data_IF_309483854701
#
_entry.id   IF_309483854701
#
_cell.length_a   1.000
_cell.length_b   1.000
_cell.length_c   1.000
_cell.angle_alpha   90.00
_cell.angle_beta   90.00
_cell.angle_gamma   90.00
#
_symmetry.space_group_name_H-M   'P 1'
#
loop_
_entity.id
_entity.type
_entity.pdbx_description
1 polymer ?
#
# COMPACT_ATOMS: atom_id res chain seq x y z
N UNK A 1 -20.93 -4.51 -10.66
CA UNK A 1 -21.18 -3.16 -9.83
C UNK A 1 -20.30 -1.54 -10.15
N UNK A 2 -20.50 -0.72 -9.66
CA UNK A 2 -19.83 0.95 -10.19
C UNK A 2 -18.52 0.83 -8.96
N UNK A 3 -17.59 0.63 -9.22
CA UNK A 3 -16.24 0.62 -8.87
C UNK A 3 -15.44 2.04 -8.67
N UNK A 4 -15.41 2.90 -7.38
CA UNK A 4 -15.12 3.76 -7.55
C UNK A 4 -13.52 3.31 -7.02
N UNK A 5 -11.96 4.36 -7.58
CA UNK A 5 -11.31 3.51 -7.88
C UNK A 5 -10.10 5.43 -7.29
N UNK A 6 -9.65 5.13 -5.81
CA UNK A 6 -9.00 6.98 -5.59
C UNK A 6 -7.33 6.94 -5.85
N UNK A 7 -7.14 7.62 -6.79
CA UNK A 7 -5.71 7.76 -6.83
C UNK A 7 -5.16 7.30 -8.02
N UNK A 8 -4.72 7.67 -9.23
CA UNK A 8 -3.93 7.03 -10.39
C UNK A 8 -2.20 7.16 -10.15
N UNK A 9 -2.63 5.79 -8.95
CA UNK A 9 -0.64 5.64 -9.05
C UNK A 9 -0.56 4.02 -9.47
N UNK A 10 0.62 3.80 -8.81
CA UNK A 10 0.45 2.15 -10.08
C UNK A 10 -0.18 1.09 -9.19
N UNK A 11 -0.81 1.28 -8.49
CA UNK A 11 -1.60 0.06 -7.73
C UNK A 11 -3.26 0.81 -7.79
N UNK A 12 -3.64 1.99 -8.02
CA UNK A 12 -4.89 2.67 -8.47
C UNK A 12 -5.09 2.25 -9.98
N UNK A 13 -3.59 2.26 -10.71
CA UNK A 13 -4.29 1.54 -12.34
C UNK A 13 -4.20 0.77 -12.43
N UNK A 14 -3.29 -0.49 -11.61
CA UNK A 14 -3.42 -2.04 -11.57
C UNK A 14 -4.98 -2.40 -11.38
N UNK A 15 -5.58 -1.96 -10.26
CA UNK A 15 -6.50 -2.04 -9.54
C UNK A 15 -7.98 -2.26 -10.56
N UNK A 16 -8.17 -0.83 -11.06
CA UNK A 16 -8.79 -0.44 -11.85
C UNK A 16 -9.10 -0.73 -13.79
N UNK A 17 -7.74 -1.74 -13.78
CA UNK A 17 -7.29 -2.21 -15.17
C UNK A 17 -8.28 -3.85 -15.06
N UNK A 18 -7.65 -4.38 -13.77
CA UNK A 18 -7.91 -5.98 -13.47
C UNK A 18 -9.71 -5.65 -13.53
N UNK A 19 -10.04 -4.59 -12.27
CA UNK A 19 -11.81 -4.84 -12.13
C UNK A 19 -12.70 -4.35 -13.08
N UNK A 20 -11.90 -3.35 -14.05
CA UNK A 20 -13.31 -3.04 -15.61
C UNK A 20 -13.07 -4.13 -16.57
N UNK A 21 -12.75 -5.47 -16.34
CA UNK A 21 -13.07 -6.66 -16.90
C UNK A 21 -14.12 -7.24 -15.97
N UNK A 22 -15.63 -6.89 -16.03
CA UNK A 22 -17.14 -7.74 -15.19
C UNK A 22 -17.30 -6.49 -14.41
N UNK A 23 -16.93 -5.08 -14.32
CA UNK A 23 -17.47 -3.79 -13.63
C UNK A 23 -17.33 -2.72 -14.40
N UNK A 24 -18.20 -1.81 -14.15
CA UNK A 24 -18.00 -0.51 -14.47
C UNK A 24 -17.11 0.44 -13.35
N UNK A 25 -16.12 0.78 -13.91
CA UNK A 25 -14.89 2.03 -12.82
C UNK A 25 -14.48 2.89 -13.24
N UNK A 26 -14.42 3.43 -12.15
CA UNK A 26 -14.32 5.05 -12.32
C UNK A 26 -13.14 4.89 -11.42
N UNK A 27 -11.63 5.36 -12.00
CA UNK A 27 -10.38 6.14 -11.50
C UNK A 27 -10.76 7.62 -11.18
N UNK A 28 -10.46 8.01 -9.96
CA UNK A 28 -10.44 9.40 -9.30
C UNK A 28 -9.05 9.56 -9.51
N UNK A 29 -8.91 10.84 -9.93
CA UNK A 29 -7.43 11.48 -10.04
C UNK A 29 -7.48 13.01 -9.80
N UNK A 30 -6.28 13.63 -9.64
CA UNK A 30 -5.70 14.51 -8.71
C UNK A 30 -5.57 15.60 -10.07
N UNK A 31 -4.77 14.91 -11.38
CA UNK A 31 -4.57 16.11 -12.33
C UNK A 31 -5.50 15.27 -13.49
N UNK A 32 -5.80 17.11 -13.92
CA UNK A 32 -6.68 17.04 -15.20
C UNK A 32 -6.11 16.61 -16.44
N UNK A 33 -4.10 16.56 -16.42
CA UNK A 33 -4.13 15.80 -17.68
C UNK A 33 -4.12 14.06 -17.53
N UNK A 34 -4.17 13.92 -16.52
CA UNK A 34 -4.46 12.51 -16.24
C UNK A 34 -6.03 11.71 -16.60
N UNK A 35 -6.37 12.54 -15.96
CA UNK A 35 -7.86 12.54 -16.57
C UNK A 35 -8.13 12.40 -17.73
N UNK A 36 -7.92 13.50 -18.79
CA UNK A 36 -8.19 13.55 -20.19
C UNK A 36 -7.40 12.24 -20.87
N UNK A 37 -6.30 12.12 -20.48
CA UNK A 37 -5.15 10.92 -21.36
C UNK A 37 -6.38 9.59 -21.03
N UNK A 38 -6.62 9.09 -19.62
CA UNK A 38 -7.29 7.73 -19.16
C UNK A 38 -8.68 8.00 -20.00
N UNK A 39 -8.91 9.18 -20.29
CA UNK A 39 -10.50 9.01 -21.01
C UNK A 39 -10.61 8.72 -22.46
N UNK A 40 -9.22 9.45 -22.76
CA UNK A 40 -9.40 8.92 -24.30
C UNK A 40 -8.79 8.04 -25.04
N UNK A 41 -7.89 7.54 -23.95
CA UNK A 41 -6.57 6.12 -24.22
C UNK A 41 -7.23 4.88 -23.48
N UNK A 42 -7.93 5.15 -22.74
CA UNK A 42 -8.02 3.84 -21.51
C UNK A 42 -6.65 3.95 -20.34
N UNK A 43 -6.92 2.90 -19.98
CA UNK A 43 -6.06 2.27 -19.06
C UNK A 43 -5.48 0.88 -19.85
N UNK A 44 -3.63 1.13 -20.30
CA UNK A 44 -3.08 -0.27 -20.55
C UNK A 44 -2.35 -1.17 -19.21
N UNK A 45 -2.42 -2.14 -19.26
CA UNK A 45 -1.72 -3.34 -18.73
C UNK A 45 -0.59 -3.10 -20.02
N UNK A 46 0.98 -3.39 -19.58
CA UNK A 46 2.14 -3.29 -20.36
C UNK A 46 2.14 -4.30 -21.04
N UNK A 47 2.12 -5.82 -21.01
CA UNK A 47 1.68 -6.71 -21.13
C UNK A 47 0.23 -7.16 -22.26
N UNK A 48 -0.06 -6.07 -22.28
CA UNK A 48 -1.70 -6.46 -23.26
C UNK A 48 -1.61 -5.31 -24.31
N UNK A 49 -2.40 -5.65 -25.54
CA UNK A 49 -2.16 -4.42 -26.39
C UNK A 49 -3.34 -3.69 -26.74
N UNK A 50 -4.29 -4.23 -26.02
CA UNK A 50 -5.89 -3.33 -25.97
C UNK A 50 -5.91 -3.01 -24.69
N UNK A 51 -6.49 -1.36 -24.58
CA UNK A 51 -6.52 -0.39 -23.59
C UNK A 51 -7.74 -1.22 -23.32
N UNK A 52 -8.05 -1.04 -21.39
CA UNK A 52 -9.22 -1.11 -21.15
C UNK A 52 -10.11 0.01 -20.68
N UNK A 53 -11.34 -0.27 -21.18
CA UNK A 53 -12.41 0.99 -20.78
C UNK A 53 -12.31 1.32 -19.42
N UNK A 54 -12.05 2.48 -18.76
CA UNK A 54 -12.10 2.94 -17.39
C UNK A 54 -12.03 4.34 -17.34
N UNK A 55 -13.10 4.88 -16.86
CA UNK A 55 -13.76 6.45 -16.70
C UNK A 55 -12.64 7.21 -15.91
N UNK A 56 -12.30 8.11 -16.34
CA UNK A 56 -11.60 8.79 -14.99
C UNK A 56 -12.46 10.47 -14.78
N UNK A 57 -12.07 11.18 -13.72
CA UNK A 57 -12.86 11.88 -12.79
C UNK A 57 -11.83 12.69 -12.26
N UNK A 58 -11.76 13.91 -11.90
CA UNK A 58 -11.07 14.61 -10.89
C UNK A 58 -11.55 14.04 -9.17
N UNK A 59 -10.52 14.20 -8.38
CA UNK A 59 -11.27 13.69 -6.94
C UNK A 59 -12.44 14.39 -6.43
N UNK A 60 -12.31 15.60 -6.69
CA UNK A 60 -13.50 16.44 -6.49
C UNK A 60 -14.80 16.44 -6.79
N UNK A 61 -14.86 15.46 -7.83
CA UNK A 61 -16.03 15.20 -8.81
C UNK A 61 -16.63 13.48 -8.27
N UNK A 62 -16.30 13.05 -7.34
CA UNK A 62 -16.58 11.98 -6.50
C UNK A 62 -18.29 11.85 -7.33
N UNK A 63 -18.43 10.57 -6.98
CA UNK A 63 -19.80 10.31 -7.76
C UNK A 63 -20.34 9.11 -6.60
N UNK A 64 -21.28 8.41 -6.84
CA UNK A 64 -22.08 8.05 -5.87
C UNK A 64 -21.89 6.11 -6.73
N UNK A 65 -20.81 5.72 -5.82
CA UNK A 65 -20.38 4.30 -6.35
C UNK A 65 -21.01 3.44 -5.31
N UNK A 66 -20.87 1.77 -5.65
CA UNK A 66 -21.15 0.50 -5.11
C UNK A 66 -20.25 0.72 -3.84
N UNK A 67 -19.00 1.12 -3.66
CA UNK A 67 -17.50 0.78 -3.48
C UNK A 67 -16.50 1.89 -3.58
N UNK A 68 -15.28 1.81 -2.75
CA UNK A 68 -14.29 3.18 -3.20
C UNK A 68 -13.34 2.27 -2.80
N UNK A 69 -12.29 2.11 -3.76
CA UNK A 69 -10.39 1.52 -3.57
C UNK A 69 -10.07 2.88 -2.96
N UNK A 70 -8.97 2.52 -1.94
CA UNK A 70 -8.44 3.73 -1.63
C UNK A 70 -7.29 3.49 -1.84
N UNK A 71 -6.34 3.96 -3.30
CA UNK A 71 -4.85 3.97 -3.58
C UNK A 71 -3.99 4.95 -3.29
N UNK A 72 -4.55 6.17 -2.91
CA UNK A 72 -3.76 6.72 -2.75
C UNK A 72 -2.35 6.79 -1.70
N UNK A 73 -1.25 7.22 -2.00
CA UNK A 73 -0.43 7.66 -0.53
C UNK A 73 -0.93 7.48 0.88
N UNK A 74 -0.22 7.03 1.60
CA UNK A 74 -0.45 7.39 3.25
C UNK A 74 -0.77 8.72 3.38
N UNK A 75 0.17 9.78 3.43
CA UNK A 75 0.14 10.92 3.41
C UNK A 75 -0.48 11.95 2.69
N UNK A 76 -1.46 11.42 2.00
CA UNK A 76 -2.56 11.91 1.16
C UNK A 76 -4.17 11.71 1.87
N UNK A 77 -4.21 10.51 2.40
CA UNK A 77 -5.38 10.27 2.90
C UNK A 77 -6.14 11.06 3.79
N UNK A 78 -5.59 12.03 4.35
CA UNK A 78 -6.16 13.20 5.58
C UNK A 78 -6.87 14.23 4.57
N UNK A 79 -6.29 14.37 3.15
CA UNK A 79 -6.76 15.53 2.09
C UNK A 79 -8.01 15.10 1.71
N UNK A 80 -8.26 13.26 1.52
CA UNK A 80 -8.97 12.90 0.81
C UNK A 80 -10.21 12.40 2.08
N UNK A 81 -10.37 12.53 3.13
CA UNK A 81 -11.16 11.94 4.35
C UNK A 81 -12.32 12.50 4.29
N UNK A 82 -12.39 14.04 4.06
CA UNK A 82 -13.13 15.22 4.53
C UNK A 82 -14.27 14.33 2.92
N UNK A 83 -13.89 14.06 1.96
CA UNK A 83 -14.70 13.94 0.72
C UNK A 83 -15.71 12.55 1.76
N UNK A 84 -15.49 11.49 2.26
CA UNK A 84 -15.96 10.59 2.55
C UNK A 84 -17.53 10.86 3.20
N UNK A 85 -17.55 12.11 4.23
CA UNK A 85 -18.27 12.39 5.33
C UNK A 85 -19.73 12.90 4.75
N UNK A 86 -19.64 12.71 2.86
CA UNK A 86 -21.11 12.38 2.38
C UNK A 86 -21.60 11.71 1.71
N UNK A 87 -20.28 10.74 1.57
CA UNK A 87 -20.75 9.21 0.90
C UNK A 87 -21.01 7.79 1.98
N UNK A 88 -21.67 6.96 1.70
CA UNK A 88 -22.25 5.64 2.53
C UNK A 88 -21.74 4.34 1.64
N UNK A 89 -20.40 5.23 0.74
CA UNK A 89 -19.88 4.10 -0.01
C UNK A 89 -19.32 2.90 0.72
N UNK A 90 -19.51 1.46 0.89
CA UNK A 90 -18.24 1.14 1.45
C UNK A 90 -17.10 1.21 0.57
N UNK A 91 -15.73 1.52 1.94
CA UNK A 91 -14.39 2.31 1.43
C UNK A 91 -13.34 1.36 1.81
N UNK A 92 -12.85 1.10 0.97
CA UNK A 92 -11.60 -0.22 1.22
C UNK A 92 -10.23 0.87 1.39
N UNK A 93 -9.70 0.96 2.29
CA UNK A 93 -8.52 1.41 2.26
C UNK A 93 -6.49 0.28 2.10
N UNK A 94 -6.13 0.98 1.20
CA UNK A 94 -4.76 -0.06 0.74
C UNK A 94 -3.62 0.32 1.12
N UNK A 95 -3.50 1.29 1.76
CA UNK A 95 -2.25 1.91 1.70
C UNK A 95 -0.96 0.88 2.93
N UNK A 96 -0.30 1.24 2.47
CA UNK A 96 1.26 0.68 3.37
C UNK A 96 1.31 1.23 4.39
N UNK A 97 1.73 0.43 5.82
CA UNK A 97 1.55 0.58 7.26
C UNK A 97 0.84 1.07 7.82
N UNK A 98 0.47 1.69 8.73
CA UNK A 98 -0.59 2.02 9.72
C UNK A 98 -1.11 3.47 9.99
N UNK A 99 -0.14 4.09 9.71
CA UNK A 99 -0.76 5.72 10.23
C UNK A 99 -1.53 6.18 9.27
N UNK A 100 -2.39 5.83 8.38
CA UNK A 100 -4.30 6.18 8.19
C UNK A 100 -5.00 5.45 9.22
N UNK A 101 -4.85 4.80 10.09
CA UNK A 101 -6.16 4.03 10.88
C UNK A 101 -6.60 5.00 11.70
N UNK A 102 -5.53 5.42 12.13
CA UNK A 102 -6.17 6.71 13.27
C UNK A 102 -7.07 7.75 13.02
N UNK A 103 -6.98 8.12 11.08
CA UNK A 103 -7.83 8.50 10.59
C UNK A 103 -9.28 8.19 9.97
N UNK A 104 -9.29 6.79 10.32
CA UNK A 104 -10.67 6.09 10.00
C UNK A 104 -11.77 6.29 10.92
N UNK A 105 -11.12 7.00 12.65
CA UNK A 105 -12.26 7.06 13.51
C UNK A 105 -13.66 7.36 13.56
N UNK A 106 -13.52 8.41 12.97
CA UNK A 106 -14.31 9.65 12.42
C UNK A 106 -15.31 9.24 11.27
N UNK A 107 -14.98 8.37 10.44
CA UNK A 107 -15.65 7.98 9.61
C UNK A 107 -16.83 7.31 9.37
N UNK A 108 -17.60 7.78 8.75
CA UNK A 108 -18.99 7.00 8.82
C UNK A 108 -19.40 6.01 8.20
N UNK A 109 -18.91 6.20 7.00
CA UNK A 109 -19.41 4.59 5.75
C UNK A 109 -18.24 3.41 6.57
N UNK A 110 -18.67 2.26 6.24
CA UNK A 110 -18.36 0.95 6.27
C UNK A 110 -16.74 0.92 6.04
N UNK A 111 -16.02 0.88 5.99
CA UNK A 111 -14.67 1.02 6.46
C UNK A 111 -14.04 -1.05 6.26
N UNK A 112 -13.07 -0.98 5.23
CA UNK A 112 -12.71 -1.86 5.23
C UNK A 112 -10.83 -1.68 5.00
N UNK A 113 -10.13 -2.78 5.02
CA UNK A 113 -8.72 -2.35 5.27
C UNK A 113 -7.54 -3.60 4.72
N UNK A 114 -7.42 -3.11 3.47
CA UNK A 114 -6.57 -4.46 2.75
C UNK A 114 -5.23 -4.35 2.65
N UNK A 115 -4.08 -5.20 2.36
CA UNK A 115 -2.66 -5.05 1.91
C UNK A 115 -2.95 -5.56 0.18
N UNK A 116 -1.99 -4.99 -0.24
CA UNK A 116 -1.78 -5.31 -1.95
C UNK A 116 -0.22 -6.02 -1.50
N UNK A 117 -0.16 -7.56 -2.36
CA UNK A 117 0.91 -8.12 -2.59
C UNK A 117 1.59 -7.75 -3.60
N UNK A 118 0.62 -7.49 -4.62
CA UNK A 118 1.01 -7.16 -6.09
C UNK A 118 2.34 -6.21 -6.39
N UNK A 119 3.09 -5.94 -7.34
CA UNK A 119 4.39 -5.47 -7.81
C UNK A 119 3.47 -5.02 -8.91
N UNK A 120 3.70 -3.22 -8.61
CA UNK A 120 3.02 -2.64 -9.88
C UNK A 120 4.18 -1.74 -9.79
N UNK A 121 4.33 -1.10 -11.34
CA UNK A 121 4.81 0.34 -11.78
C UNK A 121 4.28 1.02 -12.91
N UNK A 122 3.55 2.13 -12.22
CA UNK A 122 3.09 2.87 -13.40
C UNK A 122 4.39 4.00 -14.24
N UNK A 123 3.84 3.49 -15.26
CA UNK A 123 4.78 3.35 -16.53
C UNK A 123 4.27 5.14 -17.39
N UNK A 124 3.40 5.44 -17.32
CA UNK A 124 2.90 6.82 -17.65
C UNK A 124 1.66 7.18 -16.89
N UNK A 125 0.98 8.23 -17.19
CA UNK A 125 -0.73 8.44 -16.89
C UNK A 125 -1.66 7.15 -16.80
N UNK A 126 -1.35 6.24 -18.05
CA UNK A 126 -3.06 5.24 -18.12
C UNK A 126 -1.91 3.98 -18.45
N UNK A 127 -0.80 3.92 -18.23
CA UNK A 127 -0.14 2.85 -18.76
C UNK A 127 0.68 2.02 -17.32
N UNK A 128 0.48 1.07 -16.58
CA UNK A 128 1.04 0.38 -15.93
C UNK A 128 1.36 -1.10 -16.22
N UNK A 129 2.88 -1.87 -15.42
CA UNK A 129 3.49 -2.81 -15.41
C UNK A 129 2.77 -3.63 -14.22
N UNK A 130 2.06 -4.68 -14.56
CA UNK A 130 2.16 -5.59 -13.60
C UNK A 130 3.71 -6.88 -13.11
N UNK A 131 4.52 -6.47 -12.04
CA UNK A 131 5.52 -6.60 -11.94
C UNK A 131 5.93 -7.66 -11.14
N UNK A 132 5.19 -8.47 -10.31
CA UNK A 132 4.84 -9.24 -9.24
C UNK A 132 3.62 -9.68 -9.25
N UNK A 133 3.46 -10.70 -9.24
CA UNK A 133 2.14 -11.63 -8.76
C UNK A 133 2.15 -12.06 -7.62
N UNK A 134 1.23 -11.12 -6.68
CA UNK A 134 0.42 -11.72 -5.50
C UNK A 134 -0.59 -11.74 -5.27
N UNK A 135 -1.44 -11.22 -4.22
CA UNK A 135 -2.77 -10.69 -3.64
C UNK A 135 -2.88 -9.46 -3.07
N UNK A 136 -4.71 -9.46 -3.21
CA UNK A 136 -5.23 -8.42 -2.36
C UNK A 136 -5.65 -9.25 -0.99
N UNK A 137 -5.40 -8.35 0.16
CA UNK A 137 -5.90 -9.34 1.33
C UNK A 137 -7.04 -8.40 2.21
N UNK A 138 -8.30 -8.78 2.66
CA UNK A 138 -9.25 -7.29 2.95
C UNK A 138 -9.92 -7.77 4.40
N UNK A 139 -9.86 -7.39 5.36
CA UNK A 139 -10.64 -7.30 6.33
C UNK A 139 -11.53 -6.52 6.84
N UNK A 140 -12.64 -6.19 7.60
CA UNK A 140 -13.34 -5.55 8.17
C UNK A 140 -12.64 -4.49 9.11
N UNK A 141 -12.62 -3.29 9.03
CA UNK A 141 -12.35 -2.44 10.24
C UNK A 141 -13.95 -2.35 11.28
N UNK A 142 -14.85 -1.75 10.69
CA UNK A 142 -15.95 -1.25 11.43
C UNK A 142 -17.23 -1.77 10.13
N UNK A 143 -17.07 -2.28 9.13
CA UNK A 143 -18.30 -2.48 7.98
C UNK A 143 -18.72 -3.90 8.58
N UNK A 144 -19.97 -4.55 7.76
CA UNK A 144 -20.64 -5.84 7.73
C UNK A 144 -19.46 -6.83 6.90
N UNK A 145 -19.15 -7.54 7.41
CA UNK A 145 -18.54 -9.22 6.91
C UNK A 145 -19.25 -9.94 6.25
N UNK A 146 -20.68 -9.52 6.23
CA UNK A 146 -21.25 -10.08 5.03
C UNK A 146 -21.69 -9.59 3.78
N UNK A 147 -21.77 -7.88 3.85
CA UNK A 147 -21.42 -7.32 2.76
C UNK A 147 -19.72 -7.73 2.25
N UNK A 148 -18.80 -7.47 2.82
CA UNK A 148 -17.75 -8.14 2.33
C UNK A 148 -17.53 -9.42 1.61
N UNK A 149 -17.78 -10.10 1.95
CA UNK A 149 -18.00 -11.64 1.05
C UNK A 149 -18.64 -11.19 0.29
N UNK A 150 -19.43 -10.78 -0.14
CA UNK A 150 -20.61 -10.61 -1.18
C UNK A 150 -19.76 -9.58 -2.45
N UNK A 151 -18.97 -9.10 -1.54
CA UNK A 151 -18.21 -7.73 -2.84
C UNK A 151 -17.02 -8.76 -3.35
N UNK A 152 -16.02 -9.09 -2.06
CA UNK A 152 -14.87 -9.86 -2.70
C UNK A 152 -15.17 -11.52 -3.27
N UNK A 153 -16.49 -11.88 -3.37
CA UNK A 153 -16.99 -13.09 -4.46
C UNK A 153 -16.99 -12.56 -5.93
N UNK A 154 -17.63 -11.03 -5.86
CA UNK A 154 -17.39 -10.96 -6.84
C UNK A 154 -16.12 -10.18 -7.33
N UNK A 155 -15.10 -9.54 -7.24
CA UNK A 155 -13.89 -9.23 -7.60
C UNK A 155 -13.04 -10.19 -7.60
N UNK A 156 -13.09 -11.14 -7.13
CA UNK A 156 -11.43 -12.34 -6.46
C UNK A 156 -11.69 -12.83 -8.18
N UNK A 157 -10.57 -13.11 -8.69
CA UNK A 157 -10.06 -13.55 -10.13
C UNK A 157 -8.88 -15.06 -9.72
N UNK A 158 -8.86 -15.63 -10.91
CA UNK A 158 -7.49 -16.17 -10.50
C UNK A 158 -6.45 -15.42 -11.27
N UNK A 159 -6.60 -14.52 -11.74
CA UNK A 159 -4.96 -14.11 -12.26
C UNK A 159 -4.82 -12.38 -11.53
N UNK A 160 -5.88 -12.45 -10.69
CA UNK A 160 -5.93 -11.28 -9.63
C UNK A 160 -6.80 -11.85 -8.06
N UNK A 161 -5.97 -12.21 -7.43
CA UNK A 161 -6.53 -12.99 -6.21
C UNK A 161 -7.00 -12.15 -5.53
N UNK A 162 -8.29 -11.87 -4.61
CA UNK A 162 -8.62 -10.88 -3.69
C UNK A 162 -9.65 -11.86 -2.67
N UNK A 163 -8.77 -11.69 -1.52
CA UNK A 163 -9.21 -12.93 -0.34
C UNK A 163 -9.66 -11.74 0.95
N UNK A 164 -10.35 -12.98 1.63
CA UNK A 164 -10.99 -12.63 3.27
C UNK A 164 -9.93 -12.82 3.79
N UNK A 165 -9.61 -11.81 5.18
CA UNK A 165 -9.00 -11.67 6.55
C UNK A 165 -10.36 -11.91 7.44
N UNK A 166 -9.64 -12.52 8.60
CA UNK A 166 -10.58 -12.41 9.84
C UNK A 166 -10.54 -11.14 10.72
N UNK A 167 -9.21 -10.99 10.59
CA UNK A 167 -8.17 -9.77 11.71
C UNK A 167 -7.76 -8.72 10.74
N UNK A 168 -8.19 -7.70 10.93
CA UNK A 168 -7.26 -6.71 9.87
C UNK A 168 -6.15 -5.82 10.76
N UNK A 169 -6.32 -6.37 12.09
CA UNK A 169 -4.87 -5.74 13.03
C UNK A 169 -3.48 -6.59 12.78
N UNK A 170 -3.99 -8.21 12.65
CA UNK A 170 -3.09 -9.33 12.59
C UNK A 170 -2.62 -9.14 11.29
N UNK A 171 -3.49 -9.20 10.30
CA UNK A 171 -2.91 -8.84 9.10
C UNK A 171 -2.13 -7.82 8.59
N UNK A 172 -2.51 -6.37 8.67
CA UNK A 172 -2.02 -5.07 8.46
C UNK A 172 -0.25 -5.03 9.74
N UNK A 173 -0.52 -5.36 10.68
CA UNK A 173 0.69 -5.83 11.39
C UNK A 173 1.33 -6.67 11.04
N UNK A 174 1.33 -7.87 10.49
CA UNK A 174 2.42 -8.35 10.32
C UNK A 174 3.27 -8.01 9.17
N UNK A 175 2.29 -7.37 8.18
CA UNK A 175 2.89 -6.29 6.85
C UNK A 175 3.78 -5.40 7.42
N UNK A 176 3.70 -4.81 8.43
CA UNK A 176 4.22 -3.77 8.68
C UNK A 176 5.47 -3.83 9.63
N UNK A 177 5.75 -5.08 10.20
CA UNK A 177 6.83 -5.29 10.47
C UNK A 177 7.56 -6.37 9.32
N UNK A 178 7.31 -6.86 8.12
CA UNK A 178 8.07 -6.97 6.89
C UNK A 178 8.38 -5.20 6.37
N UNK A 179 7.55 -4.40 6.55
CA UNK A 179 8.11 -3.44 5.87
C UNK A 179 8.92 -2.32 6.72
N UNK A 180 9.02 -2.48 7.73
CA UNK A 180 9.60 -2.01 9.09
C UNK A 180 11.31 -2.41 9.01
N UNK A 181 11.24 -3.78 8.41
CA UNK A 181 12.35 -4.51 9.05
C UNK A 181 13.35 -4.41 6.98
N UNK A 182 12.36 -4.56 6.66
CA UNK A 182 13.24 -4.65 4.93
C UNK A 182 13.04 -3.30 4.44
N UNK A 183 12.47 -2.56 4.53
CA UNK A 183 12.28 -0.84 3.39
C UNK A 183 13.49 -0.58 4.35
N UNK A 184 13.63 0.19 5.46
CA UNK A 184 14.62 0.83 5.50
C UNK A 184 15.98 0.41 5.45
N UNK A 185 16.11 -0.27 6.06
CA UNK A 185 17.39 -1.15 5.71
C UNK A 185 17.91 -1.43 4.34
N UNK A 186 17.30 -1.67 3.75
CA UNK A 186 17.76 -2.14 1.81
C UNK A 186 17.51 -0.63 1.41
N UNK A 187 16.64 0.04 1.81
CA UNK A 187 16.98 1.64 1.59
C UNK A 187 18.47 2.27 2.00
N UNK A 188 18.74 2.15 3.16
CA UNK A 188 20.07 2.51 3.80
C UNK A 188 21.65 1.50 3.11
N UNK A 189 20.89 0.90 3.05
CA UNK A 189 22.64 0.29 2.29
C UNK A 189 22.43 -0.25 0.46
N UNK A 190 21.63 0.33 0.50
CA UNK A 190 21.29 0.12 -1.21
C UNK A 190 21.85 -1.40 -1.62
N UNK A 191 20.79 -2.01 -1.46
CA UNK A 191 21.13 -3.79 -1.45
C UNK A 191 19.54 -3.94 -1.32
N UNK A 192 19.59 -5.13 -2.05
CA UNK A 192 18.16 -5.87 -2.28
C UNK A 192 17.67 -6.65 -1.29
N UNK A 193 16.68 -7.67 -1.20
CA UNK A 193 16.00 -7.44 0.09
C UNK A 193 16.36 -8.68 0.68
N UNK A 194 17.58 -9.69 -0.31
CA UNK A 194 18.11 -10.93 0.11
C UNK A 194 19.02 -10.95 1.17
N UNK A 195 19.61 -9.50 1.06
CA UNK A 195 20.60 -9.00 1.75
C UNK A 195 20.63 -8.82 3.07
N UNK A 196 19.07 -9.03 3.68
CA UNK A 196 18.68 -8.63 5.10
C UNK A 196 19.24 -9.87 5.87
N UNK A 197 18.87 -11.22 5.17
CA UNK A 197 19.36 -12.59 5.16
C UNK A 197 20.92 -12.99 5.42
N UNK A 198 21.51 -12.65 3.90
CA UNK A 198 22.83 -13.32 3.44
C UNK A 198 23.90 -12.20 4.09
N UNK A 199 23.47 -11.22 4.60
CA UNK A 199 24.91 -10.14 4.88
C UNK A 199 24.45 -10.38 6.51
N UNK A 200 25.45 -11.22 7.45
CA UNK A 200 25.28 -10.70 8.41
C UNK A 200 25.07 -9.57 9.62
N UNK A 201 26.16 -8.69 9.57
CA UNK A 201 25.61 -7.41 10.03
C UNK A 201 24.45 -6.60 9.76
N UNK A 202 23.98 -6.47 8.26
CA UNK A 202 22.25 -6.50 8.23
C UNK A 202 21.25 -7.52 8.94
N UNK A 203 21.65 -8.89 8.93
CA UNK A 203 20.59 -9.54 9.97
C UNK A 203 20.45 -9.60 11.06
N UNK A 204 22.12 -8.41 11.87
CA UNK A 204 21.81 -8.17 13.59
C UNK A 204 21.15 -7.42 13.45
N UNK A 205 20.67 -6.37 12.68
CA UNK A 205 20.27 -4.74 12.69
C UNK A 205 18.56 -5.46 12.22
N UNK A 206 18.63 -6.07 11.69
CA UNK A 206 17.22 -6.25 10.78
C UNK A 206 16.33 -7.28 12.38
N UNK A 207 16.84 -8.42 12.98
CA UNK A 207 16.59 -9.02 14.13
C UNK A 207 15.58 -8.08 15.31
N UNK A 208 16.81 -6.51 15.26
CA UNK A 208 16.46 -6.02 16.56
C UNK A 208 15.38 -4.88 16.27
N UNK A 209 15.38 -4.80 14.76
CA UNK A 209 14.09 -3.87 13.91
C UNK A 209 12.64 -4.98 14.21
N UNK A 210 13.21 -5.93 13.84
CA UNK A 210 11.63 -6.93 14.13
C UNK A 210 11.42 -7.61 15.51
N UNK A 211 12.19 -7.54 16.31
CA UNK A 211 11.81 -7.73 17.97
C UNK A 211 11.17 -6.26 18.31
N UNK A 212 11.49 -5.33 18.07
CA UNK A 212 11.30 -3.63 18.44
C UNK A 212 9.84 -3.52 17.75
N UNK A 213 9.29 -3.59 16.14
CA UNK A 213 8.00 -4.09 15.55
C UNK A 213 7.13 -4.98 16.29
N UNK A 214 7.30 -6.15 16.38
CA UNK A 214 6.84 -7.39 16.79
C UNK A 214 6.11 -6.84 18.52
N UNK A 215 7.03 -6.13 19.14
CA UNK A 215 6.60 -6.24 20.76
C UNK A 215 5.90 -4.86 20.21
N UNK A 216 6.06 -3.85 20.08
CA UNK A 216 5.14 -2.68 19.63
C UNK A 216 3.66 -3.06 19.19
N UNK A 217 3.53 -3.97 18.82
CA UNK A 217 2.11 -4.78 17.94
C UNK A 217 1.53 -5.64 18.56
N UNK A 218 2.34 -6.22 19.35
CA UNK A 218 1.83 -7.17 20.40
C UNK A 218 1.63 -8.56 19.40
N UNK A 219 3.04 -8.72 18.66
CA UNK A 219 2.60 -9.86 17.96
C UNK A 219 4.12 -11.04 18.32
N UNK A 220 4.11 -11.96 18.00
CA UNK A 220 5.27 -13.03 18.21
C UNK A 220 6.40 -12.51 17.30
N UNK A 221 7.44 -12.66 18.01
CA UNK A 221 8.81 -11.87 17.56
C UNK A 221 9.20 -13.48 16.90
N UNK A 222 9.08 -14.74 17.22
CA UNK A 222 9.82 -15.48 16.15
C UNK A 222 8.93 -15.92 15.41
N UNK A 223 7.72 -15.98 14.93
CA UNK A 223 6.54 -15.94 13.78
C UNK A 223 6.50 -15.02 12.91
N UNK A 224 7.09 -13.29 13.40
CA UNK A 224 7.58 -12.71 12.57
C UNK A 224 8.87 -12.48 11.94
N UNK A 225 9.84 -13.18 12.47
CA UNK A 225 10.90 -12.97 12.27
C UNK A 225 11.33 -14.04 11.13
N UNK A 226 10.86 -15.46 11.50
CA UNK A 226 10.03 -16.27 10.21
C UNK A 226 9.86 -15.86 8.69
N UNK A 227 8.77 -14.81 9.20
CA UNK A 227 8.08 -14.30 8.18
C UNK A 227 8.66 -13.04 7.28
N UNK A 228 9.39 -12.70 7.85
CA UNK A 228 10.63 -11.78 7.64
C UNK A 228 11.47 -12.06 6.89
N UNK A 229 12.09 -13.22 7.14
CA UNK A 229 13.13 -14.39 6.53
C UNK A 229 12.63 -14.71 4.96
N UNK A 230 11.49 -15.51 5.22
CA UNK A 230 10.72 -15.90 3.92
C UNK A 230 10.21 -15.01 2.89
N UNK A 231 9.72 -13.84 3.09
CA UNK A 231 9.96 -12.37 2.28
C UNK A 231 11.03 -12.14 2.09
N UNK A 232 12.07 -12.23 2.48
CA UNK A 232 13.43 -11.30 2.23
C UNK A 232 14.12 -12.56 1.26
N UNK A 233 13.83 -13.95 1.23
CA UNK A 233 14.15 -15.02 0.70
C UNK A 233 13.15 -15.33 -0.76
N UNK A 234 11.92 -15.29 -0.99
CA UNK A 234 10.97 -14.65 -1.98
C UNK A 234 11.28 -13.73 -2.69
N UNK A 235 11.52 -12.88 -2.04
CA UNK A 235 11.82 -11.56 -3.04
C UNK A 235 13.24 -11.38 -3.08
N UNK A 236 14.24 -12.02 -3.02
CA UNK A 236 15.93 -11.76 -2.61
C UNK A 236 16.67 -10.82 -3.54
N UNK A 237 16.52 -10.65 -4.95
CA UNK A 237 16.57 -9.53 -5.58
C UNK A 237 15.73 -8.61 -6.27
N UNK A 238 14.81 -8.77 -5.10
CA UNK A 238 14.29 -7.09 -5.48
C UNK A 238 14.50 -5.64 -4.65
N UNK A 239 14.46 -5.11 -5.20
CA UNK A 239 14.59 -3.85 -4.52
C UNK A 239 13.12 -3.53 -3.95
N UNK A 240 13.13 -3.03 -2.39
CA UNK A 240 12.35 -2.36 -2.00
C UNK A 240 11.47 -1.00 -2.35
N UNK A 241 10.37 -0.98 -1.94
CA UNK A 241 9.56 0.26 -2.55
C UNK A 241 9.82 1.53 -1.82
N UNK A 242 10.69 1.77 -0.46
CA UNK A 242 10.99 2.62 0.16
C UNK A 242 12.63 3.01 -0.68
N UNK A 243 13.66 1.79 -1.05
CA UNK A 243 14.31 2.51 -1.77
C UNK A 243 14.03 2.75 -3.31
N UNK A 244 13.55 2.52 -3.97
CA UNK A 244 13.00 3.18 -4.46
C UNK A 244 12.40 4.32 -5.12
N UNK A 245 11.59 4.89 -3.96
CA UNK A 245 11.26 5.84 -3.44
C UNK A 245 12.40 7.03 -3.08
N UNK A 246 13.36 6.40 -2.82
CA UNK A 246 14.83 7.24 -2.35
C UNK A 246 15.28 7.79 -3.64
N UNK A 247 15.57 6.59 -4.77
CA UNK A 247 16.68 6.31 -6.18
C UNK A 247 15.72 7.58 -7.20
N UNK A 248 14.40 7.46 -6.76
CA UNK A 248 13.29 8.39 -7.65
C UNK A 248 13.10 9.68 -6.99
N UNK A 249 13.53 10.47 -5.97
CA UNK A 249 13.58 11.36 -5.52
C UNK A 249 11.89 11.60 -4.97
N UNK A 250 11.26 10.61 -4.48
CA UNK A 250 9.74 10.31 -4.32
C UNK A 250 9.80 10.42 -2.57
N UNK A 251 8.63 11.21 -2.02
CA UNK A 251 8.24 11.33 -0.83
C UNK A 251 8.31 9.68 -0.31
N UNK A 252 8.78 8.74 0.83
CA UNK A 252 8.91 7.60 1.14
C UNK A 252 7.71 7.46 2.47
N UNK A 253 7.21 6.14 2.44
CA UNK A 253 6.12 5.95 3.54
C UNK A 253 6.47 5.61 4.74
N UNK A 254 7.66 6.11 5.19
CA UNK A 254 8.73 6.23 6.40
C UNK A 254 8.01 6.63 7.47
N UNK A 255 6.77 7.28 8.12
CA UNK A 255 6.08 8.26 8.35
C UNK A 255 5.32 6.78 8.87
N UNK A 256 4.44 6.19 7.89
CA UNK A 256 3.43 5.22 8.10
C UNK A 256 3.96 4.07 8.50
N UNK A 257 4.81 3.85 8.56
CA UNK A 257 5.98 2.43 8.84
C UNK A 257 6.57 2.60 9.89
N UNK A 258 7.88 2.98 10.07
CA UNK A 258 8.94 3.26 10.87
C UNK A 258 8.21 4.52 12.35
N UNK A 259 7.38 5.46 11.80
CA UNK A 259 7.02 6.40 12.49
C UNK A 259 6.00 6.41 13.16
N UNK A 260 4.64 5.26 12.51
CA UNK A 260 3.40 4.85 13.49
C UNK A 260 4.11 3.73 14.29
N UNK A 261 5.32 3.01 14.49
CA UNK A 261 5.56 2.31 15.65
C UNK A 261 6.05 2.88 16.60
N UNK A 262 6.78 4.14 16.37
CA UNK A 262 7.44 5.20 17.32
C UNK A 262 6.42 5.88 17.74
N UNK A 263 5.27 6.37 17.44
CA UNK A 263 4.19 6.82 17.90
C UNK A 263 3.51 5.71 19.02
N UNK A 264 3.28 4.58 18.68
CA UNK A 264 2.38 3.34 19.33
C UNK A 264 3.55 3.30 20.64
N UNK A 265 4.79 2.92 20.55
CA UNK A 265 5.65 2.62 20.92
C UNK A 265 5.69 3.22 22.56
N UNK A 266 5.41 2.31 23.89
CA UNK A 266 5.13 2.59 25.08
C UNK A 266 6.36 2.63 26.02
N UNK A 267 7.47 2.27 25.11
CA UNK A 267 8.81 2.00 25.71
C UNK A 267 10.20 2.76 24.60
N UNK A 268 11.24 2.64 24.84
CA UNK A 268 12.23 3.23 23.98
C UNK A 268 12.34 1.75 22.59
N UNK A 269 12.45 2.23 21.41
CA UNK A 269 12.61 1.66 20.55
C UNK A 269 14.01 1.95 19.18
N UNK A 270 15.09 2.09 20.02
CA UNK A 270 16.56 2.86 19.41
C UNK A 270 16.45 1.89 18.13
N UNK A 271 16.23 0.95 17.46
CA UNK A 271 16.91 0.74 15.87
C UNK A 271 15.95 1.50 15.79
N UNK A 272 14.29 1.36 15.75
CA UNK A 272 13.62 1.36 15.13
C UNK A 272 13.77 2.97 14.93
N UNK A 273 13.96 4.06 15.84
CA UNK A 273 14.45 5.38 15.95
C UNK A 273 15.60 5.95 15.40
N UNK A 274 16.68 4.99 14.81
CA UNK A 274 17.80 5.37 14.06
C UNK A 274 17.43 5.20 13.00
N UNK A 275 16.87 3.83 11.88
CA UNK A 275 15.81 3.77 11.39
C UNK A 275 15.12 4.76 10.67
N UNK A 276 14.54 5.48 10.82
CA UNK A 276 13.22 6.40 10.85
C UNK A 276 14.09 7.50 10.55
N UNK A 277 14.97 8.16 11.30
CA UNK A 277 15.87 9.37 11.16
C UNK A 277 16.99 8.97 10.41
N UNK A 278 17.54 8.06 9.66
CA UNK A 278 18.94 7.56 8.77
C UNK A 278 17.55 7.60 7.40
N UNK A 279 16.22 7.61 7.56
CA UNK A 279 15.51 7.53 6.21
C UNK A 279 15.53 9.15 6.28
N UNK A 280 15.06 9.78 6.88
CA UNK A 280 14.69 11.20 6.98
C UNK A 280 16.16 12.01 6.55
N UNK A 281 16.94 11.75 7.26
CA UNK A 281 18.28 12.10 6.74
C UNK A 281 18.72 11.82 5.00
N UNK A 282 18.50 10.75 4.45
CA UNK A 282 19.27 10.25 3.16
C UNK A 282 18.18 11.26 2.44
N UNK A 283 16.97 11.22 2.61
CA UNK A 283 16.20 12.15 2.01
C UNK A 283 16.58 13.45 1.84
N UNK A 284 16.44 14.13 2.72
CA UNK A 284 17.17 15.88 2.72
C UNK A 284 18.37 15.97 1.92
N UNK A 285 19.44 14.97 2.24
CA UNK A 285 20.66 14.84 1.24
C UNK A 285 20.14 14.44 0.02
N UNK A 286 19.43 14.02 -0.66
CA UNK A 286 19.15 14.20 -2.04
C UNK A 286 18.08 15.81 -2.41
N UNK A 287 17.19 15.99 -1.64
CA UNK A 287 16.49 17.43 -1.96
C UNK A 287 17.85 18.13 -1.89
N UNK A 288 19.15 18.57 -0.84
CA UNK A 288 19.95 19.21 -1.30
C UNK A 288 21.04 19.24 -1.99
N UNK A 289 20.81 18.20 -3.33
CA UNK A 289 21.90 17.93 -4.16
C UNK A 289 21.27 18.12 -5.50
N UNK A 290 19.87 18.23 -5.25
CA UNK A 290 19.19 18.24 -7.02
C UNK A 290 18.63 19.77 -6.52
#
# INVERSE_FOLDING_TARGET
MKIGVIGGGSIGLLISAYLSDGHEVTIYVRRQEQKQVINEYGIRLAHQREPLSVSALLTEELAKEDCLFICVKQFQVANITPLFNKHQSPIIFLQNGMGHVDLLRDIQAQVFLGIVEHGARKINDHTVAHTGKGGIRIASYNGDRSLLEMMVSKWDRPDFPIELEDDWLSMLGKKLVVNAVINPLTALFGVPNGDIITNPYISTIALELCREAADVLGLDFSEQWNHVKEIASNTKENMSSMWKDIEEGRQTENEAISGYLLHHANHDIPFTQFAYNSIKALRLKKELMD
#
